data_IF_441974346276
#
_entry.id   IF_441974346276
#
_cell.length_a   1.000
_cell.length_b   1.000
_cell.length_c   1.000
_cell.angle_alpha   90.00
_cell.angle_beta   90.00
_cell.angle_gamma   90.00
#
_symmetry.space_group_name_H-M   'P 1'
#
loop_
_entity.id
_entity.type
_entity.pdbx_description
1 polymer ?
#
# COMPACT_ATOMS: atom_id res chain seq x y z
N UNK A 1 21.75 -76.96 -30.24
CA UNK A 1 21.67 -75.22 -29.78
C UNK A 1 20.58 -74.91 -29.84
N UNK A 2 19.29 -74.55 -28.85
CA UNK A 2 18.66 -73.76 -28.66
C UNK A 2 18.29 -72.55 -27.51
N UNK A 3 18.74 -71.46 -28.05
CA UNK A 3 18.64 -69.86 -27.70
C UNK A 3 17.39 -69.78 -26.88
N UNK A 4 17.46 -69.52 -25.72
CA UNK A 4 16.29 -68.93 -24.52
C UNK A 4 16.43 -67.70 -25.03
N UNK A 5 15.50 -66.36 -25.54
CA UNK A 5 15.43 -65.26 -25.40
C UNK A 5 14.37 -65.00 -24.05
N UNK A 6 15.34 -64.19 -23.45
CA UNK A 6 14.16 -64.05 -22.19
C UNK A 6 13.95 -62.40 -22.25
N UNK A 7 12.27 -62.75 -22.48
CA UNK A 7 11.72 -61.51 -22.48
C UNK A 7 11.21 -60.69 -21.04
N UNK A 8 12.17 -59.36 -20.88
CA UNK A 8 11.94 -59.05 -19.48
C UNK A 8 10.63 -58.20 -19.67
N UNK A 9 9.50 -58.19 -19.15
CA UNK A 9 8.09 -57.43 -19.08
C UNK A 9 8.60 -56.59 -17.81
N UNK A 10 9.02 -54.80 -18.63
CA UNK A 10 9.05 -53.75 -18.05
C UNK A 10 7.93 -53.19 -17.48
N UNK A 11 7.47 -53.73 -16.22
CA UNK A 11 5.69 -52.99 -15.99
C UNK A 11 6.06 -51.51 -15.67
N UNK A 12 5.89 -50.73 -16.65
CA UNK A 12 5.62 -49.27 -15.69
C UNK A 12 4.75 -48.80 -14.95
N UNK A 13 4.93 -48.14 -13.77
CA UNK A 13 3.69 -47.90 -13.01
C UNK A 13 3.98 -46.91 -13.02
N UNK A 14 2.93 -45.70 -13.70
CA UNK A 14 1.97 -44.80 -13.99
C UNK A 14 1.16 -44.14 -12.63
N UNK A 15 2.53 -43.82 -11.98
CA UNK A 15 2.15 -43.33 -10.39
C UNK A 15 1.03 -41.46 -11.19
N UNK A 16 0.09 -42.07 -10.83
CA UNK A 16 -1.04 -40.80 -11.33
C UNK A 16 -1.27 -40.01 -9.80
N UNK A 17 -0.43 -39.26 -9.82
CA UNK A 17 -0.42 -38.16 -8.42
C UNK A 17 -2.21 -37.64 -8.82
N UNK A 18 -2.82 -37.97 -8.11
CA UNK A 18 -4.34 -37.63 -8.04
C UNK A 18 -4.09 -36.35 -6.94
N UNK A 19 -3.96 -35.07 -7.90
CA UNK A 19 -4.21 -34.22 -6.84
C UNK A 19 -5.97 -33.82 -6.51
N UNK A 20 -6.38 -33.82 -5.35
CA UNK A 20 -7.22 -34.10 -4.93
C UNK A 20 -8.25 -32.45 -5.16
N UNK A 21 -8.34 -32.47 -6.59
CA UNK A 21 -9.33 -30.94 -7.54
C UNK A 21 -10.28 -30.67 -6.34
N UNK A 22 -9.82 -29.52 -5.26
CA UNK A 22 -11.15 -29.18 -4.37
C UNK A 22 -12.25 -28.64 -5.17
N UNK A 23 -13.30 -28.96 -4.91
CA UNK A 23 -14.71 -29.08 -5.25
C UNK A 23 -15.38 -27.69 -4.66
N UNK A 24 -15.40 -26.23 -5.05
CA UNK A 24 -16.10 -25.59 -4.80
C UNK A 24 -17.37 -25.02 -5.06
N UNK A 25 -18.63 -25.19 -4.33
CA UNK A 25 -20.07 -24.71 -4.56
C UNK A 25 -20.11 -23.35 -4.59
N UNK A 26 -20.81 -22.89 -5.60
CA UNK A 26 -21.11 -21.40 -5.45
C UNK A 26 -22.44 -21.35 -4.81
N UNK A 27 -22.51 -21.05 -3.61
CA UNK A 27 -23.98 -21.25 -2.68
C UNK A 27 -24.21 -19.43 -3.24
N UNK A 28 -23.90 -18.28 -3.38
CA UNK A 28 -23.54 -17.16 -3.66
C UNK A 28 -24.07 -16.37 -4.91
N UNK A 29 -24.11 -15.70 -5.42
CA UNK A 29 -23.81 -14.72 -6.16
C UNK A 29 -24.50 -14.08 -6.24
N UNK A 30 -24.47 -12.35 -5.87
CA UNK A 30 -25.37 -11.34 -6.29
C UNK A 30 -24.40 -10.47 -6.41
N UNK A 31 -25.31 -9.45 -7.49
CA UNK A 31 -24.97 -8.54 -8.27
C UNK A 31 -25.29 -7.43 -7.45
N UNK A 32 -24.16 -6.06 -7.06
CA UNK A 32 -24.19 -5.64 -5.94
C UNK A 32 -23.90 -4.08 -6.53
N UNK A 33 -23.95 -3.85 -7.77
CA UNK A 33 -23.51 -2.89 -8.48
C UNK A 33 -23.19 -3.01 -9.93
N UNK A 34 -23.00 -2.51 -10.62
CA UNK A 34 -22.53 -2.48 -12.47
C UNK A 34 -21.30 -2.85 -12.09
N UNK A 35 -21.05 -4.22 -12.63
CA UNK A 35 -19.84 -4.61 -12.55
C UNK A 35 -19.52 -4.78 -11.15
N UNK A 36 -20.08 -5.26 -10.39
CA UNK A 36 -19.36 -5.72 -9.23
C UNK A 36 -20.41 -7.06 -8.74
N UNK A 37 -19.72 -7.97 -8.10
CA UNK A 37 -20.52 -9.25 -7.38
C UNK A 37 -19.86 -9.78 -6.31
N UNK A 38 -20.49 -9.71 -5.36
CA UNK A 38 -20.48 -10.82 -4.19
C UNK A 38 -21.13 -11.78 -4.30
N UNK A 39 -19.82 -12.78 -4.02
CA UNK A 39 -19.86 -14.31 -4.45
C UNK A 39 -19.22 -15.31 -3.22
N UNK A 40 -19.78 -16.31 -2.67
CA UNK A 40 -19.63 -17.26 -1.47
C UNK A 40 -19.37 -18.57 -2.31
N UNK A 41 -18.09 -19.07 -1.76
CA UNK A 41 -18.03 -20.53 -2.34
C UNK A 41 -17.49 -20.92 -0.92
N UNK A 42 -18.35 -22.62 -1.17
CA UNK A 42 -17.80 -23.13 -0.14
C UNK A 42 -17.43 -24.62 -0.53
N UNK A 43 -16.37 -25.09 0.47
CA UNK A 43 -15.86 -26.53 0.34
C UNK A 43 -16.28 -27.61 1.50
N UNK A 44 -16.98 -28.07 1.39
CA UNK A 44 -18.23 -28.68 2.60
C UNK A 44 -16.81 -29.55 3.41
N UNK A 45 -16.01 -30.36 2.52
CA UNK A 45 -14.89 -31.10 2.72
C UNK A 45 -13.64 -31.18 3.51
N UNK A 46 -13.40 -29.82 3.52
CA UNK A 46 -12.18 -28.78 4.22
C UNK A 46 -13.08 -27.89 5.11
N UNK A 47 -14.62 -27.73 5.14
CA UNK A 47 -15.18 -26.77 5.78
C UNK A 47 -14.74 -25.29 5.65
N UNK A 48 -13.85 -24.98 4.18
CA UNK A 48 -13.79 -23.51 3.43
C UNK A 48 -14.67 -22.57 3.27
N UNK A 49 -15.36 -21.12 3.89
CA UNK A 49 -15.66 -20.08 3.41
C UNK A 49 -15.16 -19.24 2.68
N UNK A 50 -15.31 -18.99 1.19
CA UNK A 50 -15.09 -17.98 0.05
C UNK A 50 -15.43 -16.63 0.58
N UNK A 51 -15.29 -15.75 0.28
CA UNK A 51 -16.25 -14.37 -0.01
C UNK A 51 -15.46 -14.00 -0.86
N UNK A 52 -16.00 -13.50 -1.82
CA UNK A 52 -15.49 -12.72 -3.02
C UNK A 52 -16.20 -11.39 -3.29
N UNK A 53 -15.59 -10.39 -3.50
CA UNK A 53 -16.08 -9.54 -3.81
C UNK A 53 -15.27 -9.06 -5.44
N UNK A 54 -15.81 -9.35 -6.43
CA UNK A 54 -15.31 -9.31 -7.72
C UNK A 54 -15.63 -7.70 -8.51
N UNK A 55 -14.99 -7.24 -9.21
CA UNK A 55 -15.16 -5.58 -9.55
C UNK A 55 -14.49 -5.50 -10.73
N UNK A 56 -15.28 -5.33 -12.08
CA UNK A 56 -14.79 -5.39 -13.26
C UNK A 56 -14.35 -3.58 -13.38
N UNK A 57 -12.84 -3.36 -13.76
CA UNK A 57 -12.31 -1.93 -13.63
C UNK A 57 -12.56 -1.41 -15.05
N UNK A 58 -12.87 -2.02 -16.07
CA UNK A 58 -13.54 -1.39 -16.91
C UNK A 58 -14.89 -0.39 -16.88
N UNK A 59 -15.73 -0.78 -15.78
CA UNK A 59 -16.63 -0.06 -15.92
C UNK A 59 -16.27 1.49 -14.99
N UNK A 60 -16.74 2.18 -16.06
CA UNK A 60 -15.74 3.72 -15.49
C UNK A 60 -15.96 4.25 -14.51
N UNK A 61 -17.22 3.98 -13.93
CA UNK A 61 -17.99 4.63 -12.36
C UNK A 61 -17.21 3.58 -11.37
N UNK A 62 -16.66 2.41 -11.17
CA UNK A 62 -15.92 1.77 -10.45
C UNK A 62 -13.87 2.23 -10.04
N UNK A 63 -14.35 2.52 -8.43
CA UNK A 63 -12.95 2.55 -8.52
C UNK A 63 -12.44 1.62 -7.32
N UNK A 64 -11.22 1.92 -6.67
CA UNK A 64 -10.84 1.38 -5.69
C UNK A 64 -10.34 2.32 -4.84
N UNK A 65 -10.69 2.19 -3.66
CA UNK A 65 -10.15 3.23 -2.82
C UNK A 65 -9.05 2.57 -1.36
N UNK A 66 -8.15 3.58 -0.85
CA UNK A 66 -7.75 2.90 0.22
C UNK A 66 -8.09 3.80 1.67
N UNK A 67 -8.35 3.07 2.29
CA UNK A 67 -8.95 3.58 3.59
C UNK A 67 -7.93 3.52 5.12
N UNK A 68 -7.81 4.22 5.45
CA UNK A 68 -7.57 4.61 7.33
C UNK A 68 -8.00 5.10 8.25
N UNK A 69 -7.98 4.20 9.43
CA UNK A 69 -9.33 4.37 10.79
C UNK A 69 -9.12 6.02 11.00
N UNK A 70 -10.25 6.68 10.89
CA UNK A 70 -10.40 8.27 11.33
C UNK A 70 -9.54 9.17 10.28
N UNK A 71 -8.97 9.24 8.79
CA UNK A 71 -8.15 9.25 8.56
C UNK A 71 -6.45 10.06 8.85
N UNK A 72 -6.45 9.01 9.89
CA UNK A 72 -5.39 9.32 10.56
C UNK A 72 -3.79 7.87 10.54
N UNK A 73 -2.96 8.46 10.86
CA UNK A 73 -1.99 7.17 10.82
C UNK A 73 -2.41 6.25 11.59
N UNK A 74 -2.23 6.95 12.83
CA UNK A 74 -2.45 5.91 14.29
C UNK A 74 -3.79 5.44 14.03
N UNK A 75 -4.90 4.65 14.96
CA UNK A 75 -6.19 4.76 15.41
C UNK A 75 -6.45 3.67 14.99
N UNK A 76 -8.05 3.07 15.60
CA UNK A 76 -8.43 2.13 14.92
C UNK A 76 -9.81 2.02 14.26
N UNK A 77 -10.38 1.87 13.85
CA UNK A 77 -12.13 2.15 12.82
C UNK A 77 -12.50 0.52 12.10
N UNK A 78 -13.81 0.03 12.90
CA UNK A 78 -13.86 -0.98 11.80
C UNK A 78 -14.16 -0.88 10.19
N UNK A 79 -13.91 -1.54 9.38
CA UNK A 79 -14.33 -1.39 8.46
C UNK A 79 -15.18 -0.90 7.32
N UNK A 80 -16.07 -1.76 8.17
CA UNK A 80 -17.72 -0.77 7.75
C UNK A 80 -18.19 0.30 8.60
N UNK A 81 -17.35 1.21 9.10
CA UNK A 81 -17.48 2.34 9.35
C UNK A 81 -17.00 3.11 8.76
N UNK A 82 -15.30 2.86 8.16
CA UNK A 82 -14.95 3.46 7.12
C UNK A 82 -15.46 3.53 6.08
N UNK A 83 -16.36 2.40 5.26
CA UNK A 83 -17.31 2.23 4.21
C UNK A 83 -18.19 3.50 4.44
N UNK A 84 -19.24 3.61 5.61
CA UNK A 84 -19.93 4.29 5.93
C UNK A 84 -19.74 5.80 5.79
N UNK A 85 -18.45 6.10 6.24
CA UNK A 85 -17.72 7.40 6.52
C UNK A 85 -17.77 7.99 5.19
N UNK A 86 -16.67 7.07 4.22
CA UNK A 86 -16.46 7.95 2.89
C UNK A 86 -17.76 7.49 2.04
N UNK A 87 -19.08 7.36 2.25
CA UNK A 87 -20.22 7.27 1.72
C UNK A 87 -21.26 8.34 1.09
N UNK A 88 -21.05 8.34 0.28
CA UNK A 88 -22.39 10.20 -0.23
C UNK A 88 -22.65 10.37 -1.51
N UNK A 89 -23.82 10.97 -1.32
CA UNK A 89 -24.29 10.94 -2.63
C UNK A 89 -22.89 10.95 -3.94
N UNK A 90 -23.43 10.22 -5.06
CA UNK A 90 -22.20 10.48 -5.92
C UNK A 90 -21.12 9.21 -5.77
N UNK A 91 -20.55 8.68 -4.50
CA UNK A 91 -19.75 7.86 -4.01
C UNK A 91 -19.77 6.97 -3.15
N UNK A 92 -20.38 6.09 -3.41
CA UNK A 92 -20.85 5.05 -2.54
C UNK A 92 -19.78 3.62 -2.22
N UNK A 93 -19.71 3.45 -1.19
CA UNK A 93 -18.31 2.01 -1.02
C UNK A 93 -19.47 0.76 -0.61
N UNK A 94 -19.76 0.36 -2.03
CA UNK A 94 -20.34 -0.78 -2.11
C UNK A 94 -19.79 -2.50 -1.06
N UNK A 95 -18.96 -2.40 -1.44
CA UNK A 95 -17.65 -3.35 -0.89
C UNK A 95 -16.22 -3.13 0.10
N UNK A 96 -15.88 -3.70 1.06
CA UNK A 96 -14.47 -2.98 1.83
C UNK A 96 -14.01 -4.25 2.72
N UNK A 97 -12.90 -4.74 2.30
CA UNK A 97 -12.20 -5.64 2.69
C UNK A 97 -11.02 -4.83 3.84
N UNK A 98 -10.25 -5.88 4.52
CA UNK A 98 -9.22 -5.27 5.27
C UNK A 98 -7.97 -5.05 4.41
N UNK A 99 -7.29 -4.11 4.46
CA UNK A 99 -5.99 -3.90 4.35
C UNK A 99 -4.37 -4.37 4.78
N UNK A 100 -3.65 -3.74 4.83
CA UNK A 100 -2.00 -4.16 5.46
C UNK A 100 -2.54 -4.87 7.24
N UNK A 101 -1.15 -5.20 7.33
CA UNK A 101 -1.29 -5.86 8.64
C UNK A 101 -0.73 -4.11 9.47
N UNK A 102 -0.96 -4.38 11.01
CA UNK A 102 -0.59 -2.86 11.88
C UNK A 102 -0.41 -3.36 13.04
N UNK A 103 0.60 -2.15 13.31
CA UNK A 103 1.26 -2.05 15.07
C UNK A 103 -0.02 -2.20 15.89
N UNK A 104 0.81 -1.76 17.17
CA UNK A 104 -0.46 -1.69 18.65
C UNK A 104 -0.58 -0.58 18.49
N UNK A 105 -0.77 0.26 17.58
CA UNK A 105 -1.47 1.96 17.59
C UNK A 105 -2.60 2.04 16.06
N UNK A 106 -2.53 0.66 15.97
CA UNK A 106 -3.06 0.43 14.46
C UNK A 106 -2.53 1.04 13.32
N UNK A 107 -1.31 1.27 13.26
CA UNK A 107 -0.27 2.17 12.45
C UNK A 107 -0.41 1.17 11.05
N UNK A 108 -0.35 0.95 10.27
CA UNK A 108 0.27 0.22 8.80
C UNK A 108 1.70 -0.03 8.83
N UNK A 109 1.78 -1.41 8.71
CA UNK A 109 3.32 -1.79 9.01
C UNK A 109 3.80 -1.23 7.56
N UNK A 110 3.75 -1.51 6.28
CA UNK A 110 3.75 -1.11 5.34
C UNK A 110 3.34 0.41 4.82
N UNK A 111 3.60 1.01 3.63
CA UNK A 111 3.43 2.13 2.34
C UNK A 111 1.96 1.71 2.63
N UNK A 112 0.85 3.21 2.59
CA UNK A 112 0.39 3.46 2.34
C UNK A 112 -0.36 5.04 1.32
N UNK A 113 -0.48 4.72 0.42
CA UNK A 113 -1.14 5.53 -1.06
C UNK A 113 -2.48 5.67 -1.16
N UNK A 114 -3.07 7.21 -0.62
CA UNK A 114 -4.80 7.46 -0.98
C UNK A 114 -4.87 8.66 -1.39
N UNK A 115 -5.32 8.19 -2.71
CA UNK A 115 -5.47 9.86 -4.24
C UNK A 115 -4.49 10.19 -3.62
N UNK A 116 -3.41 9.70 -4.08
CA UNK A 116 -1.64 10.22 -4.65
C UNK A 116 -1.26 10.50 -3.35
N UNK A 117 -1.57 10.67 -2.17
CA UNK A 117 -0.64 11.34 -1.30
C UNK A 117 -0.25 9.99 0.09
N UNK A 118 0.76 10.22 0.50
CA UNK A 118 1.44 9.00 0.81
C UNK A 118 1.43 9.17 2.25
N UNK A 119 0.54 8.42 3.13
CA UNK A 119 -0.03 7.67 4.17
C UNK A 119 1.04 7.35 5.73
N UNK A 120 1.82 6.63 4.80
CA UNK A 120 2.99 5.80 5.58
C UNK A 120 4.45 5.16 4.32
N UNK A 121 5.29 5.37 4.81
CA UNK A 121 6.43 4.93 4.18
C UNK A 121 6.74 3.85 4.18
N UNK A 122 7.33 3.13 3.24
CA UNK A 122 7.44 1.37 2.84
C UNK A 122 7.85 0.71 4.32
N UNK A 123 7.14 -0.64 4.61
CA UNK A 123 7.88 -1.43 5.43
C UNK A 123 8.83 -2.82 4.63
N UNK A 124 8.92 -2.32 3.53
CA UNK A 124 9.16 -3.54 2.39
C UNK A 124 8.91 -4.68 2.08
N UNK A 125 7.65 -5.11 2.54
CA UNK A 125 6.64 -5.77 2.20
C UNK A 125 6.19 -5.79 1.07
N UNK A 126 5.11 -6.80 0.43
CA UNK A 126 4.31 -6.63 -1.20
C UNK A 126 3.48 -5.61 -0.88
N UNK A 127 2.86 -4.86 -1.85
CA UNK A 127 1.98 -3.99 -1.80
C UNK A 127 0.92 -4.36 -3.34
N UNK A 128 -0.11 -3.76 -2.86
CA UNK A 128 -0.99 -3.46 -4.40
C UNK A 128 -1.43 -2.44 -4.39
N UNK A 129 -1.57 -2.01 -5.92
CA UNK A 129 -2.33 -0.41 -6.08
C UNK A 129 -2.40 -0.22 -6.99
N UNK A 130 -3.21 1.20 -7.44
CA UNK A 130 -4.12 1.33 -8.59
C UNK A 130 -3.37 3.24 -9.47
N UNK A 131 -3.42 3.10 -10.14
CA UNK A 131 -3.10 4.39 -10.79
C UNK A 131 -4.85 5.11 -11.01
N UNK A 132 -4.52 6.58 -11.39
CA UNK A 132 -5.51 6.91 -11.98
C UNK A 132 -6.65 6.70 -13.17
N UNK A 133 -5.83 5.87 -13.85
CA UNK A 133 -5.92 4.79 -15.04
C UNK A 133 -6.94 3.64 -14.92
N UNK A 134 -6.50 3.35 -13.02
CA UNK A 134 -7.39 2.29 -12.81
C UNK A 134 -6.40 0.83 -13.07
N UNK A 135 -5.10 1.12 -13.49
CA UNK A 135 -4.00 0.12 -13.63
C UNK A 135 -3.64 -0.52 -12.33
N UNK A 136 -3.48 -1.45 -12.36
CA UNK A 136 -3.45 -2.37 -10.91
C UNK A 136 -1.65 -2.53 -10.97
N UNK A 137 -1.34 -2.88 -9.79
CA UNK A 137 0.35 -3.06 -9.81
C UNK A 137 0.15 -4.28 -8.46
N UNK A 138 0.96 -4.92 -8.61
CA UNK A 138 1.68 -5.94 -7.63
C UNK A 138 3.41 -5.76 -7.37
N UNK A 139 3.91 -5.01 -6.16
CA UNK A 139 5.27 -4.89 -6.51
C UNK A 139 5.72 -4.72 -4.80
N UNK A 140 6.71 -5.06 -4.00
CA UNK A 140 7.61 -4.75 -3.30
C UNK A 140 8.03 -3.24 -3.71
N UNK A 141 7.95 -2.74 -3.11
CA UNK A 141 8.24 -1.15 -3.22
C UNK A 141 9.40 0.06 -2.29
N UNK A 142 10.18 0.48 -2.95
CA UNK A 142 10.70 1.22 -2.47
C UNK A 142 10.62 3.20 -2.69
N UNK A 143 10.72 3.60 -1.51
CA UNK A 143 10.61 5.25 -1.91
C UNK A 143 12.20 5.70 -1.59
N UNK A 144 11.58 7.17 -2.21
CA UNK A 144 12.48 8.03 -2.56
C UNK A 144 12.49 9.28 -2.19
N UNK A 145 12.63 10.26 -1.72
CA UNK A 145 12.14 11.75 -1.54
C UNK A 145 13.10 12.88 -1.76
N UNK A 146 13.10 14.04 -2.22
CA UNK A 146 14.08 14.98 -1.91
C UNK A 146 13.09 16.48 -1.89
N UNK A 147 13.86 17.87 -1.16
CA UNK A 147 13.85 18.73 -1.22
C UNK A 147 14.94 19.27 -1.74
N UNK A 148 14.63 20.55 -3.08
CA UNK A 148 15.08 21.38 -4.06
C UNK A 148 15.12 22.66 -3.57
N UNK A 149 16.08 23.63 -3.85
CA UNK A 149 15.48 24.89 -4.36
C UNK A 149 17.17 25.68 -4.99
N UNK A 150 16.86 25.90 -6.05
CA UNK A 150 17.64 26.16 -6.96
C UNK A 150 18.89 24.67 -6.82
N UNK A 151 20.05 25.08 -6.95
CA UNK A 151 20.87 23.46 -6.74
C UNK A 151 21.34 23.38 -5.78
N UNK A 152 20.75 23.52 -4.71
CA UNK A 152 20.93 22.81 -3.40
C UNK A 152 19.75 21.78 -3.37
N UNK A 153 20.19 20.69 -2.57
CA UNK A 153 19.39 19.52 -2.26
C UNK A 153 19.13 19.00 -1.05
N UNK A 154 18.28 18.22 -0.20
CA UNK A 154 18.22 17.24 0.27
C UNK A 154 17.45 16.66 0.39
N UNK A 155 17.88 14.99 0.93
CA UNK A 155 16.79 13.71 0.59
C UNK A 155 15.66 13.96 2.19
N UNK A 156 14.37 13.53 1.43
CA UNK A 156 13.44 13.22 2.46
C UNK A 156 13.68 11.35 2.67
N UNK A 157 14.12 11.27 3.75
CA UNK A 157 13.97 9.91 4.41
C UNK A 157 12.91 9.54 4.36
N UNK A 158 12.00 9.44 4.93
CA UNK A 158 10.54 8.96 4.78
C UNK A 158 9.25 10.21 4.96
N UNK A 159 8.24 9.58 5.03
CA UNK A 159 6.71 10.48 4.87
C UNK A 159 6.40 9.65 6.48
N UNK A 160 5.95 10.54 7.57
CA UNK A 160 4.75 10.38 8.78
C UNK A 160 5.33 9.25 9.26
N UNK A 161 6.42 9.98 10.02
CA UNK A 161 7.54 8.45 11.07
C UNK A 161 8.35 9.71 11.75
N UNK A 162 8.61 9.19 13.23
CA UNK A 162 9.56 9.55 14.12
C UNK A 162 11.18 10.13 13.43
N UNK A 163 11.25 11.33 13.71
CA UNK A 163 12.31 12.02 13.12
C UNK A 163 13.52 11.66 13.49
N UNK A 164 14.77 10.69 13.31
CA UNK A 164 16.03 10.02 13.49
C UNK A 164 16.71 10.92 13.35
N UNK A 165 18.31 10.95 14.02
CA UNK A 165 19.18 11.56 13.46
C UNK A 165 19.55 11.90 12.10
N UNK A 166 20.14 13.52 11.97
CA UNK A 166 20.45 13.46 10.26
C UNK A 166 19.46 13.38 9.17
N UNK A 167 18.05 13.43 9.80
CA UNK A 167 17.05 12.69 8.80
C UNK A 167 16.30 14.22 8.68
N UNK A 168 15.46 14.26 7.21
CA UNK A 168 14.46 15.15 6.95
C UNK A 168 13.27 14.08 6.59
N UNK A 169 12.59 14.44 7.62
CA UNK A 169 11.09 13.69 7.37
C UNK A 169 10.34 14.99 7.07
N UNK A 170 9.13 14.02 6.38
CA UNK A 170 7.57 14.67 5.30
C UNK A 170 6.37 14.76 6.56
N UNK A 171 5.85 15.57 6.73
CA UNK A 171 4.85 15.26 7.88
C UNK A 171 3.64 15.98 6.91
N UNK A 172 2.49 15.01 6.65
CA UNK A 172 1.13 15.72 6.36
C UNK A 172 -0.14 15.34 7.34
N UNK A 173 -1.31 16.01 7.09
CA UNK A 173 -2.31 15.84 7.64
C UNK A 173 -2.63 13.94 8.98
N UNK A 174 -2.10 13.66 7.59
CA UNK A 174 -2.27 11.82 8.40
C UNK A 174 -1.75 11.97 9.50
N UNK A 175 -0.30 12.18 9.45
CA UNK A 175 0.17 11.56 11.16
C UNK A 175 -0.40 12.34 12.23
N UNK A 176 -1.00 13.42 12.37
CA UNK A 176 -1.72 14.16 13.30
C UNK A 176 -2.23 15.29 13.43
N UNK A 177 -1.82 16.03 14.72
CA UNK A 177 -2.03 17.18 15.00
C UNK A 177 -1.10 17.97 14.60
N UNK A 178 0.14 17.42 15.40
CA UNK A 178 1.13 18.15 15.04
C UNK A 178 2.46 16.77 14.76
N UNK A 179 3.70 17.65 13.73
CA UNK A 179 4.89 16.72 14.30
C UNK A 179 5.18 15.87 15.20
N UNK A 180 4.86 16.52 16.25
CA UNK A 180 5.59 15.76 17.82
C UNK A 180 6.46 15.48 18.35
N UNK A 181 7.44 16.12 17.09
CA UNK A 181 9.19 16.55 16.94
C UNK A 181 9.38 16.81 18.41
N UNK A 182 11.07 16.96 18.58
CA UNK A 182 11.77 17.51 20.18
C UNK A 182 12.50 18.83 19.30
N UNK A 183 12.59 19.64 20.44
CA UNK A 183 13.22 20.88 19.87
C UNK A 183 14.52 20.72 19.48
N UNK A 184 15.28 19.84 18.86
CA UNK A 184 16.57 19.45 18.73
C UNK A 184 16.33 19.28 16.64
N UNK A 185 15.97 20.75 16.33
CA UNK A 185 15.86 20.87 14.70
C UNK A 185 15.00 22.11 14.41
N UNK A 186 15.10 21.63 12.74
CA UNK A 186 14.60 22.72 12.36
C UNK A 186 13.38 22.09 11.60
N UNK A 187 12.12 23.05 11.50
CA UNK A 187 10.90 22.46 10.93
C UNK A 187 10.42 24.04 9.90
N UNK A 188 10.04 23.71 8.70
CA UNK A 188 9.24 24.18 7.78
C UNK A 188 7.82 23.74 6.99
N UNK A 189 6.75 24.70 7.08
CA UNK A 189 5.84 24.78 6.85
C UNK A 189 5.54 24.93 5.18
N UNK A 190 5.39 24.25 4.33
CA UNK A 190 4.89 24.37 3.31
C UNK A 190 3.47 24.30 2.59
N UNK A 191 3.67 24.75 1.66
CA UNK A 191 1.84 24.72 1.11
C UNK A 191 2.06 24.59 -0.54
N UNK A 192 1.66 23.72 -0.82
CA UNK A 192 1.44 23.12 -2.68
C UNK A 192 1.11 24.10 -3.20
N UNK A 193 1.28 24.57 -4.15
CA UNK A 193 1.01 25.67 -5.44
C UNK A 193 0.20 25.13 -6.50
N UNK A 194 -0.01 23.53 -6.64
CA UNK A 194 -0.59 22.95 -7.61
C UNK A 194 -1.12 21.42 -6.90
N UNK A 195 -1.84 20.72 -7.59
CA UNK A 195 -2.06 19.20 -7.30
C UNK A 195 -0.72 18.52 -7.07
N UNK A 196 -0.81 17.34 -6.01
CA UNK A 196 0.27 16.79 -5.52
C UNK A 196 -0.46 15.15 -6.42
N UNK A 197 1.39 14.65 -6.52
CA UNK A 197 0.84 13.13 -7.20
C UNK A 197 2.13 12.77 -6.65
N UNK A 198 2.22 11.52 -6.20
CA UNK A 198 3.68 10.49 -6.32
C UNK A 198 4.06 10.00 -7.65
N UNK A 199 5.42 10.42 -7.72
CA UNK A 199 6.15 10.17 -8.61
C UNK A 199 5.97 11.46 -9.48
N UNK A 200 5.59 12.43 -9.37
CA UNK A 200 5.97 13.61 -9.42
C UNK A 200 6.79 14.80 -8.71
N UNK A 201 7.56 15.83 -9.53
CA UNK A 201 7.68 17.15 -8.65
C UNK A 201 7.30 17.77 -8.97
N UNK A 202 6.96 18.40 -7.59
CA UNK A 202 5.91 19.77 -7.52
C UNK A 202 6.61 20.53 -6.73
N UNK A 203 5.91 22.32 -7.04
CA UNK A 203 6.43 23.61 -6.29
C UNK A 203 5.71 23.28 -4.97
N UNK A 204 6.21 24.17 -3.75
CA UNK A 204 5.75 24.49 -2.91
C UNK A 204 6.50 26.18 -1.93
N UNK A 205 5.29 26.49 -1.97
CA UNK A 205 5.27 27.53 -0.82
C UNK A 205 5.85 27.45 0.21
N UNK A 206 7.30 28.30 0.87
CA UNK A 206 7.82 28.10 2.14
C UNK A 206 6.62 28.99 3.00
N UNK A 207 5.88 28.97 4.16
CA UNK A 207 4.92 29.43 4.99
C UNK A 207 5.56 30.00 6.41
N UNK A 208 6.33 29.22 6.90
CA UNK A 208 6.79 28.93 8.03
C UNK A 208 8.39 28.32 8.30
N UNK A 209 8.89 28.99 8.99
CA UNK A 209 10.21 28.07 9.78
C UNK A 209 10.61 28.43 11.34
N UNK A 210 10.57 27.37 12.03
CA UNK A 210 10.93 27.64 12.85
C UNK A 210 12.51 26.77 13.81
N UNK A 211 12.93 27.05 14.56
CA UNK A 211 14.58 26.27 14.82
C UNK A 211 14.10 26.28 16.72
N UNK A 212 14.65 25.06 16.92
CA UNK A 212 14.63 24.61 18.43
C UNK A 212 13.98 24.70 19.06
N UNK A 213 12.13 24.36 18.68
CA UNK A 213 11.53 24.48 19.11
C UNK A 213 10.30 23.15 19.23
N UNK A 214 10.46 22.54 17.87
CA UNK A 214 9.54 21.40 17.40
C UNK A 214 7.79 21.18 17.66
N UNK A 215 7.44 19.93 16.93
CA UNK A 215 5.64 19.82 17.62
C UNK A 215 5.48 20.60 16.47
N UNK A 216 5.57 21.62 15.54
CA UNK A 216 5.08 21.99 14.57
C UNK A 216 3.22 21.76 14.36
N UNK A 217 2.35 22.74 14.27
CA UNK A 217 0.93 22.33 13.76
C UNK A 217 1.05 21.26 12.27
N UNK A 218 0.44 20.44 11.96
CA UNK A 218 -0.28 20.22 10.71
C UNK A 218 -2.26 20.55 10.66
N UNK A 219 -2.12 20.50 9.15
CA UNK A 219 -3.24 20.75 8.86
C UNK A 219 -3.62 20.42 7.58
N UNK A 220 -4.98 20.26 7.07
CA UNK A 220 -5.46 19.65 5.87
C UNK A 220 -4.66 20.31 4.53
N UNK A 221 -3.93 21.47 4.77
CA UNK A 221 -3.67 22.42 3.45
C UNK A 221 -1.90 22.79 3.82
N UNK A 222 -1.72 22.37 4.45
CA UNK A 222 -0.28 22.56 4.63
C UNK A 222 0.59 21.10 5.40
N UNK A 223 1.83 21.12 4.68
CA UNK A 223 3.19 19.94 4.99
C UNK A 223 3.98 20.74 5.99
N UNK A 224 4.73 19.43 6.80
CA UNK A 224 5.71 20.37 7.28
C UNK A 224 6.95 19.33 7.12
N UNK A 225 7.89 20.02 6.78
CA UNK A 225 9.14 19.15 6.66
C UNK A 225 9.81 19.66 7.69
N UNK A 226 10.57 18.32 8.38
CA UNK A 226 11.10 18.15 10.09
C UNK A 226 12.53 17.77 9.73
N UNK A 227 13.76 18.72 9.58
CA UNK A 227 14.95 17.88 9.70
C UNK A 227 16.17 18.03 11.49
N UNK A 228 16.71 17.18 11.74
CA UNK A 228 17.30 17.19 12.64
C UNK A 228 18.85 17.15 12.28
N UNK A 229 20.09 17.90 12.70
CA UNK A 229 21.03 17.57 12.50
C UNK A 229 21.44 18.40 11.61
N UNK A 230 22.29 17.56 10.31
CA UNK A 230 22.99 18.22 9.16
C UNK A 230 21.59 18.38 8.01
N UNK A 231 20.21 17.67 8.51
CA UNK A 231 19.19 18.12 7.60
C UNK A 231 18.50 19.35 8.70
N UNK A 232 18.69 19.58 9.48
CA UNK A 232 18.33 20.89 10.52
C UNK A 232 19.45 22.25 9.91
N UNK A 233 20.68 21.60 9.72
CA UNK A 233 21.55 22.53 9.33
C UNK A 233 21.40 23.09 8.06
N UNK A 234 20.72 22.01 6.81
CA UNK A 234 20.86 22.48 5.45
C UNK A 234 18.90 23.07 5.35
N UNK A 235 18.19 23.20 6.26
CA UNK A 235 16.53 23.67 6.17
C UNK A 235 17.29 24.81 6.75
N UNK A 236 18.26 24.89 8.03
CA UNK A 236 18.61 26.76 8.50
C UNK A 236 19.64 27.59 7.27
N UNK A 237 20.28 27.09 6.57
CA UNK A 237 21.21 27.51 5.84
C UNK A 237 20.83 28.27 4.26
N UNK A 238 19.55 27.11 3.75
CA UNK A 238 18.97 26.79 2.43
C UNK A 238 17.76 27.53 2.36
N UNK A 239 16.96 27.63 3.43
CA UNK A 239 15.71 27.97 3.04
C UNK A 239 15.07 28.66 3.80
N UNK A 240 14.22 29.80 3.45
CA UNK A 240 13.76 30.79 3.95
C UNK A 240 12.11 30.72 4.01
N UNK A 241 10.85 31.71 4.73
CA UNK A 241 9.83 31.74 4.18
C UNK A 241 9.55 32.80 3.48
N UNK A 242 9.18 32.18 2.10
CA UNK A 242 8.77 32.87 0.65
C UNK A 242 9.18 32.12 -0.32
N UNK A 243 10.07 31.64 0.06
CA UNK A 243 11.12 30.83 -0.74
C UNK A 243 9.77 29.75 -1.50
N UNK A 244 10.09 29.57 -2.93
CA UNK A 244 9.67 28.37 -3.56
C UNK A 244 10.55 27.02 -3.73
N UNK A 245 10.20 25.99 -3.10
CA UNK A 245 10.67 24.70 -3.24
C UNK A 245 10.50 23.91 -4.38
N UNK A 246 10.73 22.74 -4.34
CA UNK A 246 10.48 21.89 -5.14
C UNK A 246 10.69 20.93 -4.08
N UNK A 247 9.53 19.56 -4.15
CA UNK A 247 9.72 18.01 -3.39
C UNK A 247 9.09 17.30 -4.26
N UNK A 248 10.20 16.31 -4.36
CA UNK A 248 9.65 15.14 -5.34
C UNK A 248 9.49 13.77 -3.82
N UNK A 249 8.77 13.08 -4.45
CA UNK A 249 8.47 11.86 -3.67
C UNK A 249 8.28 11.05 -4.41
N UNK A 250 8.94 9.78 -3.97
CA UNK A 250 8.96 8.58 -5.52
C UNK A 250 8.89 7.57 -4.88
N UNK A 251 7.89 6.38 -5.46
CA UNK A 251 7.83 5.01 -5.26
C UNK A 251 7.88 4.12 -6.41
N UNK A 252 9.16 3.34 -6.43
CA UNK A 252 9.71 2.34 -6.97
C UNK A 252 9.72 0.89 -6.66
N UNK A 253 9.06 0.23 -7.38
CA UNK A 253 8.49 0.17 -8.69
C UNK A 253 7.23 0.54 -8.92
N UNK A 254 6.80 1.79 -9.39
CA UNK A 254 5.86 2.30 -9.47
C UNK A 254 5.09 2.72 -10.51
N UNK A 255 3.50 2.83 -10.39
CA UNK A 255 2.55 3.42 -11.88
C UNK A 255 2.58 4.91 -12.08
N UNK A 256 2.66 5.54 -13.01
CA UNK A 256 2.25 7.10 -13.43
C UNK A 256 1.13 7.43 -12.87
N UNK A 257 1.29 8.16 -12.02
CA UNK A 257 -0.19 9.05 -11.75
C UNK A 257 -0.60 8.24 -10.21
N UNK A 258 0.11 7.21 -9.80
CA UNK A 258 0.15 6.22 -8.59
C UNK A 258 -1.27 6.75 -7.90
N UNK A 259 -2.43 6.58 -7.41
CA UNK A 259 -3.79 7.00 -6.70
C UNK A 259 -3.81 6.29 -5.20
N UNK A 260 -3.75 4.87 -5.48
CA UNK A 260 -4.07 3.96 -4.62
C UNK A 260 -2.45 2.89 -4.28
N UNK A 261 -2.25 2.79 -2.61
CA UNK A 261 -1.16 1.75 -2.84
C UNK A 261 -1.81 1.37 -0.94
N UNK A 262 -1.65 0.09 -1.11
CA UNK A 262 -1.81 -0.81 0.49
C UNK A 262 -0.58 -1.61 0.51
N UNK A 263 -0.44 -2.40 1.47
CA UNK A 263 0.46 -3.04 1.82
C UNK A 263 -0.81 -4.47 2.00
N UNK A 264 0.71 -5.66 1.47
CA UNK A 264 -0.21 -6.93 2.05
C UNK A 264 0.74 -8.10 1.75
N UNK A 265 1.12 -9.37 2.89
CA UNK A 265 1.88 -9.99 2.32
C UNK A 265 1.51 -11.51 3.10
N UNK A 266 2.37 -12.41 2.64
CA UNK A 266 3.06 -12.89 0.98
C UNK A 266 2.46 -12.52 0.27
N UNK A 267 3.28 -12.06 -1.05
CA UNK A 267 2.41 -12.49 -2.37
C UNK A 267 2.32 -13.93 -2.37
N UNK A 268 1.29 -14.75 -2.76
CA UNK A 268 1.30 -15.49 -2.81
C UNK A 268 0.82 -16.29 -4.36
N UNK A 269 0.29 -15.23 -5.35
CA UNK A 269 0.40 -15.39 -7.05
C UNK A 269 1.66 -14.57 -7.44
N UNK A 270 2.01 -14.92 -7.99
CA UNK A 270 3.10 -14.20 -9.65
C UNK A 270 2.83 -14.97 -10.69
N UNK A 271 2.97 -13.65 -11.58
CA UNK A 271 2.44 -14.28 -13.02
C UNK A 271 1.57 -15.35 -13.33
N UNK A 272 0.66 -15.53 -12.67
CA UNK A 272 -0.01 -16.27 -13.15
C UNK A 272 0.21 -17.91 -12.34
N UNK A 273 1.50 -17.98 -11.39
CA UNK A 273 2.09 -19.25 -10.22
C UNK A 273 1.39 -18.73 -9.56
N UNK A 274 1.22 -20.17 -8.74
CA UNK A 274 1.69 -20.16 -7.21
C UNK A 274 3.23 -19.71 -6.66
N UNK A 275 2.98 -18.89 -5.94
CA UNK A 275 4.12 -18.15 -5.51
C UNK A 275 3.89 -18.04 -3.75
N UNK A 276 3.47 -19.03 -3.20
CA UNK A 276 3.52 -18.85 -1.49
C UNK A 276 4.72 -18.74 -0.92
N UNK A 277 5.06 -20.14 -1.08
CA UNK A 277 6.56 -20.57 -0.48
C UNK A 277 7.56 -19.36 -0.92
N UNK A 278 8.32 -19.42 -1.93
CA UNK A 278 9.01 -18.32 -2.33
C UNK A 278 8.36 -16.71 -1.95
N UNK A 279 7.19 -16.48 -1.54
CA UNK A 279 6.49 -15.07 -1.44
C UNK A 279 6.88 -15.01 0.28
N UNK A 280 6.94 -15.98 1.00
CA UNK A 280 7.03 -16.27 2.73
C UNK A 280 8.64 -16.01 2.52
N UNK A 281 9.65 -16.38 1.93
CA UNK A 281 11.22 -16.61 1.62
C UNK A 281 11.47 -15.11 1.28
N UNK A 282 11.16 -14.31 0.51
CA UNK A 282 11.27 -12.99 0.16
C UNK A 282 10.85 -11.95 1.26
N UNK A 283 9.71 -12.40 1.86
CA UNK A 283 9.18 -10.91 2.78
C UNK A 283 9.26 -11.77 3.68
N UNK A 284 9.01 -12.79 4.04
CA UNK A 284 8.72 -13.29 5.58
C UNK A 284 7.39 -13.07 5.95
N UNK A 285 6.90 -13.78 6.58
CA UNK A 285 5.20 -14.00 7.16
C UNK A 285 4.83 -14.10 8.69
N UNK A 286 3.92 -14.23 9.02
CA UNK A 286 3.29 -14.21 10.03
C UNK A 286 3.38 -15.93 10.61
N UNK A 287 3.97 -16.44 11.70
CA UNK A 287 4.40 -17.89 12.07
C UNK A 287 3.46 -18.67 11.61
N UNK A 288 2.13 -18.10 11.71
CA UNK A 288 1.00 -19.16 11.24
C UNK A 288 0.79 -19.20 9.81
N UNK A 289 1.86 -18.40 8.83
CA UNK A 289 1.42 -18.37 6.65
C UNK A 289 0.51 -19.87 6.71
N UNK A 290 1.12 -20.87 7.41
CA UNK A 290 0.78 -22.04 6.52
C UNK A 290 -0.61 -22.96 7.62
N UNK A 291 -1.08 -22.32 8.30
CA UNK A 291 -1.69 -22.54 9.25
C UNK A 291 -3.62 -22.18 8.51
N UNK A 292 -4.58 -22.73 8.88
CA UNK A 292 -5.63 -22.65 8.71
C UNK A 292 -6.11 -20.89 9.62
N UNK A 293 -6.28 -20.26 9.32
CA UNK A 293 -6.76 -18.65 9.64
C UNK A 293 -7.89 -18.05 8.76
N UNK A 294 -8.50 -17.11 8.96
CA UNK A 294 -9.38 -16.03 8.53
C UNK A 294 -8.25 -15.42 7.58
N UNK A 295 -8.34 -14.91 6.87
CA UNK A 295 -7.43 -14.35 5.74
C UNK A 295 -8.19 -13.06 4.74
N UNK A 296 -7.35 -12.57 4.19
CA UNK A 296 -7.73 -11.46 3.29
C UNK A 296 -6.69 -11.41 2.01
N UNK A 297 -6.92 -11.13 0.55
CA UNK A 297 -6.50 -11.45 -0.21
C UNK A 297 -6.75 -10.53 -1.06
N UNK A 298 -6.28 -9.78 -1.89
CA UNK A 298 -6.73 -9.07 -3.32
C UNK A 298 -5.59 -9.53 -4.47
N UNK A 299 -6.47 -9.40 -5.52
CA UNK A 299 -5.46 -10.08 -6.59
C UNK A 299 -6.29 -9.26 -8.06
N UNK A 300 -5.66 -9.53 -8.80
CA UNK A 300 -5.90 -8.94 -10.40
C UNK A 300 -5.92 -9.78 -11.30
N UNK A 301 -6.98 -10.20 -12.29
CA UNK A 301 -6.58 -10.95 -13.73
C UNK A 301 -5.70 -9.86 -14.69
N UNK A 302 -5.10 -10.90 -15.54
CA UNK A 302 -3.79 -10.76 -16.13
C UNK A 302 -4.45 -9.29 -17.43
N UNK A 303 -5.33 -9.22 -18.07
CA UNK A 303 -5.61 -8.04 -19.08
C UNK A 303 -6.29 -7.32 -17.75
N UNK A 304 -5.87 -6.96 -16.51
CA UNK A 304 -6.39 -5.84 -15.25
C UNK A 304 -7.89 -5.28 -15.48
N UNK A 305 -8.98 -6.25 -15.98
CA UNK A 305 -10.20 -5.48 -16.12
C UNK A 305 -10.87 -6.15 -14.84
N UNK A 306 -10.46 -7.34 -13.99
CA UNK A 306 -11.07 -7.87 -12.88
C UNK A 306 -9.69 -7.45 -11.38
N UNK A 307 -10.55 -6.91 -10.43
CA UNK A 307 -10.12 -7.10 -9.48
C UNK A 307 -10.85 -8.04 -8.17
#
# INVERSE_FOLDING_TARGET
>A
MKTLVKTSLFTLLLISSAFSQLNFDTVTNLQMGMGIFYKKYVEYSKPWNIYVLEIDMSVPYNSIETIKAQDKLAGYEKTSSMARRRSYPGHVAVGAINGDFYGGTGIPINIQVRNGEILRGPGGQSTVGFNEAKKPMLARVTFSGSLKKGNQSRSIYTVNSTRGDNQLILYNKFYGNSTGTNSFGTEIKIKPMGGYAVNDTMSFIVTSKVTGVGSMALNDTTWVLSGHGTSSTFLVNNINVGDTVKLFTGIAPGLPKLKELIGGFPRIIFNGADYVDQGYLEEGGPSHTYERHPRTAVGFSQDSNKV
#
